data_IF_623985789258
#
_entry.id   IF_623985789258
#
_cell.length_a   1.000
_cell.length_b   1.000
_cell.length_c   1.000
_cell.angle_alpha   90.00
_cell.angle_beta   90.00
_cell.angle_gamma   90.00
#
_symmetry.space_group_name_H-M   'P 1'
#
loop_
_entity.id
_entity.type
_entity.pdbx_description
1 polymer ?
#
# COMPACT_ATOMS: atom_id res chain seq x y z
N UNK A 1 13.69 16.21 -19.89
CA UNK A 1 12.61 15.85 -19.11
C UNK A 1 11.49 16.70 -20.00
N UNK A 2 10.24 16.25 -20.11
CA UNK A 2 9.16 17.13 -20.55
C UNK A 2 7.94 16.48 -19.73
N UNK A 3 8.01 17.30 -18.81
CA UNK A 3 7.07 16.73 -17.79
C UNK A 3 5.54 17.61 -18.08
N UNK A 4 6.03 18.75 -18.61
CA UNK A 4 4.44 19.78 -19.05
C UNK A 4 3.26 18.80 -19.94
N UNK A 5 4.00 17.93 -20.36
CA UNK A 5 3.23 17.57 -21.67
C UNK A 5 1.78 16.31 -20.84
N UNK A 6 2.23 16.22 -19.54
CA UNK A 6 1.25 15.21 -18.93
C UNK A 6 0.53 16.14 -17.60
N UNK A 7 -0.19 17.32 -17.98
CA UNK A 7 -0.94 17.83 -17.40
C UNK A 7 -1.90 17.70 -17.00
N UNK A 8 -2.50 16.98 -18.33
CA UNK A 8 -3.83 16.81 -18.42
C UNK A 8 -4.26 15.25 -17.79
N UNK A 9 -3.20 14.40 -17.34
CA UNK A 9 -2.91 13.26 -16.72
C UNK A 9 -3.22 13.80 -15.47
N UNK A 10 -2.52 14.35 -15.12
CA UNK A 10 -2.78 15.20 -13.81
C UNK A 10 -3.57 15.24 -13.40
N UNK A 11 -4.20 16.22 -14.28
CA UNK A 11 -5.98 17.23 -13.80
C UNK A 11 -6.69 16.08 -13.85
N UNK A 12 -6.78 14.98 -14.36
CA UNK A 12 -7.63 14.01 -14.68
C UNK A 12 -7.70 13.55 -13.34
N UNK A 13 -6.51 13.11 -12.63
CA UNK A 13 -6.32 12.36 -11.20
C UNK A 13 -6.64 13.52 -9.68
N UNK A 14 -6.17 15.15 -10.36
CA UNK A 14 -6.77 15.66 -9.17
C UNK A 14 -8.51 16.04 -9.00
N UNK A 15 -9.10 16.50 -9.77
CA UNK A 15 -10.21 16.48 -10.19
C UNK A 15 -10.70 16.67 -8.58
N UNK A 16 -10.42 18.15 -8.45
CA UNK A 16 -11.08 19.14 -7.29
C UNK A 16 -11.77 19.82 -7.65
N UNK A 17 -11.54 20.63 -8.60
CA UNK A 17 -12.47 21.61 -9.54
C UNK A 17 -13.17 21.36 -10.41
N UNK A 18 -13.78 22.40 -11.47
CA UNK A 18 -13.99 22.39 -12.64
C UNK A 18 -12.69 21.95 -13.78
N UNK A 19 -12.80 21.27 -14.56
CA UNK A 19 -11.94 20.69 -15.31
C UNK A 19 -10.90 21.59 -15.88
N UNK A 20 -11.45 23.08 -16.07
CA UNK A 20 -10.15 23.85 -16.63
C UNK A 20 -9.21 24.81 -15.73
N UNK A 21 -9.99 24.82 -14.38
CA UNK A 21 -9.03 25.05 -13.02
C UNK A 21 -8.05 23.77 -12.29
N UNK A 22 -8.41 22.83 -12.34
CA UNK A 22 -7.71 21.77 -12.64
C UNK A 22 -6.50 21.25 -13.60
N UNK A 23 -7.26 21.57 -15.10
CA UNK A 23 -5.49 21.66 -15.30
C UNK A 23 -4.94 23.17 -15.65
N UNK A 24 -5.10 24.25 -15.09
CA UNK A 24 -4.42 25.28 -14.83
C UNK A 24 -3.75 25.17 -13.60
N UNK A 25 -4.21 24.26 -12.74
CA UNK A 25 -3.75 24.03 -11.52
C UNK A 25 -2.32 22.68 -11.85
N UNK A 26 -3.02 21.60 -12.52
CA UNK A 26 -1.76 20.79 -12.47
C UNK A 26 -0.35 21.42 -13.63
N UNK A 27 -0.75 22.29 -14.39
CA UNK A 27 0.28 22.77 -15.17
C UNK A 27 0.97 23.56 -14.42
N UNK A 28 0.52 24.46 -13.18
CA UNK A 28 1.38 25.16 -12.37
C UNK A 28 2.12 24.46 -11.67
N UNK A 29 1.57 23.28 -11.30
CA UNK A 29 2.35 22.34 -10.13
C UNK A 29 3.42 21.43 -10.63
N UNK A 30 3.47 21.40 -11.87
CA UNK A 30 4.06 20.12 -12.76
C UNK A 30 5.07 21.75 -12.76
N UNK A 31 4.92 22.77 -13.42
CA UNK A 31 5.84 24.01 -13.89
C UNK A 31 6.63 23.79 -12.60
N UNK A 32 6.43 24.11 -11.83
CA UNK A 32 7.10 24.01 -10.32
C UNK A 32 7.93 23.64 -9.90
N UNK A 33 7.60 22.20 -10.17
CA UNK A 33 8.01 20.38 -9.31
C UNK A 33 9.48 20.40 -10.80
N UNK A 34 8.30 20.47 -12.01
CA UNK A 34 10.00 20.63 -12.96
C UNK A 34 11.21 20.87 -12.42
N UNK A 35 11.40 22.67 -12.39
CA UNK A 35 12.59 23.45 -12.00
C UNK A 35 13.41 22.48 -10.76
N UNK A 36 12.48 22.50 -9.68
CA UNK A 36 12.77 21.70 -8.73
C UNK A 36 13.29 20.49 -8.88
N UNK A 37 12.96 19.73 -9.55
CA UNK A 37 13.27 18.20 -10.01
C UNK A 37 14.61 19.13 -10.72
N UNK A 38 14.65 19.60 -11.45
CA UNK A 38 16.28 19.48 -12.48
C UNK A 38 17.46 19.92 -11.64
N UNK A 39 17.14 20.77 -10.77
CA UNK A 39 17.66 21.81 -9.93
C UNK A 39 18.29 20.79 -8.70
N UNK A 40 17.45 19.85 -8.40
CA UNK A 40 17.74 19.20 -7.50
C UNK A 40 18.38 17.45 -8.43
N UNK A 41 18.34 17.49 -9.86
CA UNK A 41 19.59 16.36 -10.18
C UNK A 41 20.64 16.64 -10.92
N UNK A 42 20.99 18.21 -10.86
CA UNK A 42 22.00 18.79 -10.61
C UNK A 42 23.28 18.48 -9.79
N UNK A 43 22.52 18.45 -8.53
CA UNK A 43 23.40 18.21 -7.62
C UNK A 43 23.34 16.46 -6.99
N UNK A 44 23.71 15.49 -7.56
CA UNK A 44 23.86 14.26 -7.82
C UNK A 44 23.54 13.28 -6.27
N UNK A 45 24.38 13.76 -5.26
CA UNK A 45 24.81 13.69 -4.01
C UNK A 45 23.55 13.98 -3.24
N UNK A 46 23.20 15.39 -3.54
CA UNK A 46 21.62 15.81 -2.67
C UNK A 46 20.53 15.23 -2.97
N UNK A 47 20.56 14.56 -3.98
CA UNK A 47 19.16 14.22 -4.93
C UNK A 47 19.29 12.26 -4.29
N UNK A 48 20.20 11.66 -4.09
CA UNK A 48 20.81 10.42 -3.72
C UNK A 48 20.31 10.50 -2.55
N UNK A 49 21.24 11.28 -1.45
CA UNK A 49 20.93 11.17 -0.03
C UNK A 49 20.30 12.17 0.97
N UNK A 50 19.01 13.15 -0.01
CA UNK A 50 18.43 14.22 0.75
C UNK A 50 17.31 14.67 -0.80
N UNK A 51 17.07 13.77 -1.20
CA UNK A 51 15.83 14.43 -2.69
C UNK A 51 15.36 15.44 -2.16
N UNK A 52 14.63 16.59 -2.85
CA UNK A 52 14.12 17.85 -2.42
C UNK A 52 12.67 17.63 -1.88
N UNK A 53 12.12 16.43 -2.56
CA UNK A 53 10.82 16.62 -2.77
C UNK A 53 11.24 15.35 -1.70
N UNK A 54 10.11 15.54 -0.58
CA UNK A 54 9.74 14.55 0.95
C UNK A 54 9.27 13.52 0.03
N UNK A 55 9.90 12.24 0.45
CA UNK A 55 9.60 11.17 0.31
C UNK A 55 9.27 10.73 -1.28
N UNK A 56 9.83 11.96 -2.10
CA UNK A 56 10.15 11.38 -3.35
C UNK A 56 8.85 11.32 -3.78
N UNK A 57 7.35 11.96 -3.10
CA UNK A 57 6.05 11.40 -3.73
C UNK A 57 5.92 12.57 -4.82
N UNK A 58 6.25 13.14 -5.22
CA UNK A 58 6.05 14.10 -6.45
C UNK A 58 6.52 12.87 -8.05
N UNK A 59 7.87 11.83 -7.58
CA UNK A 59 8.07 10.41 -8.24
C UNK A 59 6.48 9.91 -8.27
N UNK A 60 6.65 9.80 -7.19
CA UNK A 60 4.84 9.10 -7.00
C UNK A 60 4.11 8.76 -7.58
N UNK A 61 3.61 10.72 -7.79
CA UNK A 61 2.55 11.17 -8.30
C UNK A 61 2.93 10.78 -10.05
N UNK A 62 4.16 11.24 -10.52
CA UNK A 62 4.43 10.96 -12.13
C UNK A 62 3.99 9.62 -12.49
N UNK A 63 4.47 8.48 -11.46
CA UNK A 63 4.35 6.71 -11.96
C UNK A 63 3.02 6.81 -11.75
N UNK A 64 2.22 7.20 -10.92
CA UNK A 64 0.75 7.10 -11.14
C UNK A 64 0.05 7.52 -12.18
N UNK A 65 0.33 8.58 -12.40
CA UNK A 65 -0.68 9.42 -13.81
C UNK A 65 -0.15 8.14 -14.94
N UNK A 66 0.67 7.45 -15.16
CA UNK A 66 1.60 6.79 -16.11
C UNK A 66 2.62 7.18 -16.97
N UNK A 67 2.98 8.33 -16.83
CA UNK A 67 4.45 8.85 -16.89
C UNK A 67 5.56 7.52 -17.26
N UNK A 68 5.90 7.76 -18.67
CA UNK A 68 7.01 6.79 -19.25
C UNK A 68 8.12 7.26 -18.74
N UNK A 69 9.04 5.96 -17.95
CA UNK A 69 10.21 6.10 -17.24
C UNK A 69 11.16 7.46 -18.15
N UNK A 70 11.28 7.25 -19.25
CA UNK A 70 12.31 8.11 -20.41
C UNK A 70 11.61 9.30 -19.78
N UNK A 71 10.72 9.70 -19.33
CA UNK A 71 10.10 11.11 -19.19
C UNK A 71 10.03 11.55 -17.91
N UNK A 72 10.64 10.46 -16.93
CA UNK A 72 10.62 11.08 -15.25
C UNK A 72 11.84 11.42 -15.44
N UNK A 73 12.23 12.25 -14.18
CA UNK A 73 14.02 12.45 -13.44
C UNK A 73 14.86 11.40 -13.27
N UNK A 74 15.61 11.10 -14.43
CA UNK A 74 15.99 10.11 -14.83
C UNK A 74 17.53 9.65 -13.56
N UNK A 75 18.07 10.52 -13.10
CA UNK A 75 18.71 10.25 -11.90
C UNK A 75 17.76 10.26 -10.60
N UNK A 76 17.26 10.57 -10.11
CA UNK A 76 16.18 10.60 -9.19
C UNK A 76 15.71 8.93 -9.72
N UNK A 77 14.99 8.72 -10.25
CA UNK A 77 14.27 7.42 -10.67
C UNK A 77 14.95 6.41 -10.90
N UNK A 78 16.70 6.61 -11.14
CA UNK A 78 17.32 4.91 -10.61
C UNK A 78 17.99 5.19 -9.74
N UNK A 79 18.43 6.46 -8.67
CA UNK A 79 18.34 6.16 -7.04
C UNK A 79 17.46 5.22 -6.55
N UNK A 80 16.60 5.86 -6.93
CA UNK A 80 14.71 4.81 -6.40
C UNK A 80 14.92 3.64 -6.68
N UNK A 81 14.88 3.38 -8.23
CA UNK A 81 14.83 1.98 -7.84
C UNK A 81 16.17 1.21 -7.37
N UNK A 82 17.09 1.75 -7.24
CA UNK A 82 18.47 1.00 -6.40
C UNK A 82 17.97 0.89 -4.94
N UNK A 83 17.19 2.14 -4.32
CA UNK A 83 16.72 2.00 -2.76
C UNK A 83 15.85 0.97 -2.75
N UNK A 84 14.88 0.61 -3.24
CA UNK A 84 13.94 -0.28 -3.59
C UNK A 84 14.79 -1.80 -3.60
N UNK A 85 15.80 -2.02 -4.57
CA UNK A 85 16.16 -3.12 -4.67
C UNK A 85 17.19 -3.66 -2.95
N UNK A 86 17.90 -2.55 -2.96
CA UNK A 86 18.94 -2.74 -1.75
C UNK A 86 17.57 -2.94 -0.79
N UNK A 87 16.42 -2.42 -0.36
CA UNK A 87 15.68 -2.56 0.69
C UNK A 87 14.85 -4.01 0.62
N UNK A 88 15.05 -4.20 -0.62
CA UNK A 88 14.20 -5.79 -0.96
C UNK A 88 15.15 -6.78 -0.95
N UNK A 89 16.45 -7.23 -1.07
CA UNK A 89 17.15 -7.88 -1.63
C UNK A 89 18.41 -7.76 -0.27
N UNK A 90 18.59 -7.20 0.21
CA UNK A 90 19.79 -6.53 0.80
C UNK A 90 19.28 -6.66 2.41
N UNK A 91 18.01 -6.26 2.73
CA UNK A 91 17.15 -5.75 3.73
C UNK A 91 18.04 -4.11 4.42
N UNK A 92 18.40 -3.64 2.99
CA UNK A 92 19.23 -2.49 3.98
C UNK A 92 18.64 -1.38 3.20
N UNK A 93 18.59 0.25 4.10
CA UNK A 93 18.01 0.82 4.07
C UNK A 93 16.86 1.65 4.67
N UNK A 94 16.18 2.71 5.02
CA UNK A 94 14.73 3.39 4.71
C UNK A 94 13.96 2.48 4.78
N UNK A 95 12.51 2.49 5.90
CA UNK A 95 11.43 2.17 5.49
C UNK A 95 11.33 2.47 4.24
N UNK A 96 10.53 1.77 3.16
CA UNK A 96 10.06 1.92 2.14
C UNK A 96 8.44 2.25 2.81
N UNK A 97 7.58 2.74 2.15
CA UNK A 97 6.16 3.06 2.70
C UNK A 97 5.46 3.77 1.19
N UNK A 98 4.47 3.30 1.16
CA UNK A 98 3.49 3.84 -0.41
C UNK A 98 4.61 4.14 -1.71
N UNK A 99 5.34 3.08 -1.21
CA UNK A 99 5.93 3.40 -2.96
C UNK A 99 5.62 2.91 -4.16
N UNK A 100 5.38 3.52 -5.02
CA UNK A 100 4.61 3.51 -6.63
C UNK A 100 6.45 3.32 -7.19
N UNK A 101 5.77 2.22 -8.30
CA UNK A 101 7.20 1.85 -9.13
C UNK A 101 6.27 1.14 -10.22
N UNK A 102 6.60 1.06 -11.34
CA UNK A 102 6.00 0.56 -12.61
C UNK A 102 6.07 -1.18 -12.21
N UNK A 103 5.13 -2.02 -12.79
CA UNK A 103 5.71 -3.77 -12.31
C UNK A 103 6.64 -3.72 -13.40
N UNK A 104 6.63 -3.43 -14.57
CA UNK A 104 7.97 -3.90 -15.07
C UNK A 104 9.24 -3.68 -14.46
N UNK A 105 9.53 -2.48 -13.86
CA UNK A 105 10.31 -2.07 -13.38
C UNK A 105 10.83 -2.75 -12.38
N UNK A 106 9.80 -2.51 -11.42
CA UNK A 106 10.29 -3.52 -9.93
C UNK A 106 10.76 -5.57 -10.83
N UNK A 107 10.01 -5.66 -11.51
CA UNK A 107 10.28 -7.05 -11.98
C UNK A 107 12.03 -6.91 -12.56
N UNK A 108 12.12 -5.73 -13.37
CA UNK A 108 13.80 -6.23 -13.58
C UNK A 108 14.67 -5.46 -12.71
N UNK A 109 14.24 -4.72 -11.67
CA UNK A 109 14.77 -4.21 -10.84
C UNK A 109 15.65 -5.82 -9.66
N UNK A 110 14.66 -6.73 -9.56
CA UNK A 110 14.45 -7.44 -8.73
C UNK A 110 15.15 -8.62 -9.43
N UNK A 111 15.78 -8.63 -10.54
CA UNK A 111 15.72 -9.62 -11.86
C UNK A 111 14.53 -11.10 -11.73
N UNK A 112 13.40 -10.72 -11.82
CA UNK A 112 12.27 -11.52 -12.22
C UNK A 112 11.79 -11.22 -13.29
N UNK A 113 11.41 -11.82 -14.00
CA UNK A 113 11.27 -12.19 -15.76
C UNK A 113 9.75 -11.91 -15.36
N UNK A 114 9.08 -12.28 -15.03
CA UNK A 114 7.31 -12.23 -14.39
C UNK A 114 7.16 -12.25 -12.97
N UNK A 115 5.58 -12.00 -13.12
CA UNK A 115 4.91 -11.88 -11.30
C UNK A 115 5.11 -13.29 -11.27
N UNK A 116 5.01 -13.97 -11.77
CA UNK A 116 5.04 -15.80 -11.17
C UNK A 116 6.15 -16.29 -10.75
N UNK A 117 7.43 -15.61 -11.82
CA UNK A 117 9.45 -15.86 -11.33
C UNK A 117 9.48 -14.94 -9.71
N UNK A 118 8.66 -13.52 -9.68
CA UNK A 118 8.75 -12.88 -8.49
C UNK A 118 8.30 -13.44 -6.89
N UNK A 119 6.58 -14.22 -7.85
CA UNK A 119 6.33 -14.99 -6.28
C UNK A 119 6.85 -16.12 -6.00
N UNK A 120 7.58 -17.13 -7.00
CA UNK A 120 8.04 -18.47 -6.72
C UNK A 120 9.24 -17.82 -6.56
N UNK A 121 10.06 -16.99 -6.61
CA UNK A 121 11.50 -16.84 -6.08
C UNK A 121 11.14 -16.05 -4.57
N UNK A 122 10.33 -15.38 -4.51
CA UNK A 122 10.47 -15.10 -3.05
C UNK A 122 9.66 -15.43 -2.00
N UNK A 123 8.94 -16.48 -2.16
CA UNK A 123 8.52 -17.79 -1.74
C UNK A 123 9.19 -18.81 -1.07
N UNK A 124 10.43 -18.58 -2.08
CA UNK A 124 11.84 -19.56 -1.37
C UNK A 124 12.65 -18.84 -0.38
N UNK A 125 12.69 -17.49 -0.75
CA UNK A 125 13.47 -16.68 -0.09
C UNK A 125 12.75 -16.24 1.37
N UNK A 126 11.72 -15.77 1.74
CA UNK A 126 11.06 -15.61 2.87
C UNK A 126 10.27 -16.47 3.81
N UNK A 127 10.93 -16.27 4.59
CA UNK A 127 9.95 -17.43 5.89
C UNK A 127 8.79 -17.78 5.71
N UNK A 128 7.80 -16.46 5.91
CA UNK A 128 6.54 -16.56 5.65
C UNK A 128 5.90 -15.84 3.99
N UNK A 129 5.06 -16.60 3.68
CA UNK A 129 4.94 -15.91 2.40
C UNK A 129 3.18 -16.08 1.75
N UNK A 130 2.70 -15.22 1.98
CA UNK A 130 1.42 -15.28 1.51
C UNK A 130 0.87 -14.19 0.22
N UNK A 131 -0.21 -15.06 -0.65
CA UNK A 131 -0.73 -14.20 -1.94
C UNK A 131 -1.82 -14.59 -2.14
N UNK A 132 -2.64 -13.41 -2.59
CA UNK A 132 -4.27 -13.06 -2.90
C UNK A 132 -4.20 -12.59 -4.07
N UNK A 133 -4.87 -13.39 -4.95
CA UNK A 133 -5.35 -12.67 -6.25
C UNK A 133 -6.68 -12.86 -6.73
N UNK A 134 -6.88 -11.38 -7.14
CA UNK A 134 -8.76 -11.09 -7.62
C UNK A 134 -9.01 -10.30 -8.83
N UNK A 135 -9.38 -10.60 -9.88
CA UNK A 135 -9.48 -9.61 -11.66
C UNK A 135 -8.11 -8.74 -11.46
N UNK A 136 -7.59 -7.86 -11.31
CA UNK A 136 -6.59 -6.67 -11.44
C UNK A 136 -5.83 -6.73 -10.60
N UNK A 137 -6.04 -6.88 -9.09
CA UNK A 137 -5.56 -7.27 -7.74
C UNK A 137 -4.61 -8.14 -7.26
N UNK A 138 -3.21 -7.98 -7.67
CA UNK A 138 -2.44 -9.01 -6.40
C UNK A 138 -1.64 -8.31 -5.55
N UNK A 139 -2.02 -9.29 -3.93
CA UNK A 139 -1.44 -8.86 -3.30
C UNK A 139 -0.84 -10.04 -2.78
N UNK A 140 0.61 -9.30 -2.06
CA UNK A 140 1.22 -10.26 -1.47
C UNK A 140 2.20 -10.02 -0.72
N UNK A 141 2.57 -10.95 0.09
CA UNK A 141 3.19 -10.68 1.84
C UNK A 141 4.28 -11.24 2.20
N UNK A 142 5.33 -10.84 2.52
CA UNK A 142 6.19 -11.79 2.68
C UNK A 142 7.53 -11.20 3.69
N UNK A 143 8.13 -11.64 5.08
CA UNK A 143 9.78 -11.37 5.63
C UNK A 143 9.42 -9.47 5.88
N UNK A 144 7.89 -9.03 5.98
CA UNK A 144 7.42 -7.68 7.04
C UNK A 144 7.31 -6.98 5.83
N UNK A 145 7.61 -7.14 4.12
CA UNK A 145 7.12 -6.60 2.99
C UNK A 145 5.69 -6.61 2.82
N UNK A 146 4.68 -6.06 2.08
CA UNK A 146 3.69 -6.13 1.77
C UNK A 146 3.93 -5.09 -0.04
N UNK A 147 3.11 -6.13 -1.01
CA UNK A 147 3.29 -5.79 -2.36
C UNK A 147 1.73 -5.79 -2.53
N UNK A 148 0.78 -4.25 -3.34
CA UNK A 148 0.19 -4.50 -4.06
C UNK A 148 0.20 -4.08 -5.08
N UNK A 149 -0.05 -5.23 -6.32
CA UNK A 149 -0.10 -5.09 -7.65
C UNK A 149 -1.26 -4.91 -8.66
N UNK A 150 -1.50 -3.64 -8.91
CA UNK A 150 -2.53 -3.12 -9.89
C UNK A 150 -2.45 -3.28 -11.22
N UNK A 151 -2.68 -4.60 -11.93
CA UNK A 151 -2.70 -4.58 -13.50
C UNK A 151 -3.76 -3.76 -14.55
N UNK A 152 -4.30 -2.81 -14.31
CA UNK A 152 -5.12 -2.44 -14.77
C UNK A 152 -4.31 -0.90 -14.69
N UNK A 153 -3.61 -0.15 -13.81
CA UNK A 153 -2.38 0.68 -13.66
C UNK A 153 -1.06 0.40 -14.17
N UNK A 154 -0.46 -1.40 -14.64
CA UNK A 154 0.80 -1.14 -14.60
C UNK A 154 1.66 -1.12 -13.62
N UNK A 155 1.15 -1.02 -12.17
CA UNK A 155 1.87 -0.44 -11.39
C UNK A 155 2.12 -1.25 -9.47
N UNK A 156 2.55 -1.31 -8.96
CA UNK A 156 3.09 -1.84 -7.94
C UNK A 156 3.15 -0.92 -6.76
N UNK A 157 2.64 -0.93 -5.31
CA UNK A 157 2.80 -0.23 -4.41
C UNK A 157 3.42 -1.29 -3.74
N UNK A 158 4.38 -0.48 -3.11
CA UNK A 158 5.49 -1.58 -1.76
C UNK A 158 4.88 -1.12 -0.29
N UNK A 159 4.65 -1.66 0.32
CA UNK A 159 4.28 -1.16 1.89
C UNK A 159 2.96 -0.63 1.69
N UNK A 160 1.38 -0.37 1.25
CA UNK A 160 1.01 0.59 1.19
C UNK A 160 0.23 0.53 2.51
N UNK A 161 0.98 1.19 3.03
CA UNK A 161 0.18 1.58 4.85
C UNK A 161 -0.88 2.58 4.84
N UNK A 162 -1.05 3.55 4.03
CA UNK A 162 -1.80 4.85 3.77
C UNK A 162 -2.93 4.52 2.52
N UNK A 163 -3.03 2.76 1.75
CA UNK A 163 -3.32 2.95 0.84
C UNK A 163 -5.17 2.88 1.62
N UNK A 164 -6.17 3.50 1.11
CA UNK A 164 -7.47 3.61 1.73
C UNK A 164 -8.23 2.30 1.12
N UNK A 165 -8.90 1.35 1.98
CA UNK A 165 -9.88 0.30 1.11
C UNK A 165 -10.84 1.13 1.10
N UNK A 166 -11.35 0.96 0.07
CA UNK A 166 -12.68 1.92 -0.71
C UNK A 166 -13.76 1.36 -1.14
N UNK A 167 -13.73 -0.13 -0.90
CA UNK A 167 -14.99 -0.79 -0.89
C UNK A 167 -14.06 -2.49 -0.58
N UNK A 168 -15.69 -3.18 0.15
CA UNK A 168 -15.47 -4.20 0.13
C UNK A 168 -14.88 -5.73 -0.55
N UNK A 169 -14.57 -5.54 -1.51
CA UNK A 169 -13.77 -6.61 -2.03
C UNK A 169 -11.81 -6.76 -2.01
N UNK A 170 -11.57 -4.67 -2.48
CA UNK A 170 -10.43 -4.52 -1.58
C UNK A 170 -10.06 -5.33 -0.17
N UNK A 171 -11.38 -5.00 1.05
CA UNK A 171 -11.05 -5.20 1.83
C UNK A 171 -10.96 -6.77 1.84
N UNK A 172 -11.77 -7.28 1.78
CA UNK A 172 -12.16 -8.85 2.02
C UNK A 172 -10.21 -10.02 1.39
N UNK A 173 -9.52 -8.88 0.30
CA UNK A 173 -8.56 -9.24 -0.33
C UNK A 173 -7.26 -9.18 0.68
N UNK A 174 -7.53 -7.82 1.74
CA UNK A 174 -6.22 -7.57 2.23
C UNK A 174 -6.45 -8.86 4.11
N UNK A 175 -7.54 -8.66 4.46
CA UNK A 175 -8.09 -9.44 5.18
C UNK A 175 -7.86 -11.32 5.08
N UNK A 176 -8.06 -11.96 3.53
CA UNK A 176 -7.47 -13.23 3.21
C UNK A 176 -6.21 -13.35 3.07
N UNK A 177 -5.68 -12.52 2.50
CA UNK A 177 -3.79 -12.05 2.45
C UNK A 177 -3.30 -12.17 4.05
N UNK A 178 -3.71 -11.26 4.89
CA UNK A 178 -3.65 -10.99 6.42
C UNK A 178 -4.04 -12.40 7.36
N UNK A 179 -4.84 -13.30 7.61
CA UNK A 179 -5.27 -14.41 7.48
C UNK A 179 -4.20 -15.32 7.05
N UNK A 180 -3.95 -15.34 5.75
CA UNK A 180 -3.07 -16.74 5.63
C UNK A 180 -1.44 -16.56 6.32
N UNK A 181 -1.00 -15.18 6.24
CA UNK A 181 0.08 -14.62 6.49
C UNK A 181 0.59 -14.67 7.85
N UNK A 182 -0.59 -14.23 9.12
CA UNK A 182 -0.15 -14.74 10.34
C UNK A 182 -0.92 -15.45 11.02
N UNK A 183 -1.41 -16.85 9.92
CA UNK A 183 -1.68 -18.20 10.14
C UNK A 183 -3.12 -18.30 11.46
N UNK A 184 -4.27 -16.79 10.70
CA UNK A 184 -5.15 -16.80 11.85
C UNK A 184 -6.85 -17.20 11.32
N UNK A 185 -7.49 -17.76 11.87
CA UNK A 185 -8.80 -17.98 11.30
C UNK A 185 -9.74 -16.88 11.46
N UNK A 186 -10.01 -16.43 10.54
CA UNK A 186 -11.33 -15.22 10.42
C UNK A 186 -12.18 -15.32 9.39
N UNK A 187 -13.06 -14.92 9.35
CA UNK A 187 -13.96 -14.06 8.50
C UNK A 187 -14.61 -13.19 7.88
N UNK A 188 -14.95 -12.40 6.64
CA UNK A 188 -15.72 -11.74 6.54
C UNK A 188 -17.19 -11.90 6.00
N UNK A 189 -17.60 -10.43 6.68
CA UNK A 189 -19.50 -10.31 6.44
C UNK A 189 -19.43 -9.29 5.73
N UNK A 190 -20.19 -8.77 4.47
CA UNK A 190 -20.44 -7.31 3.90
C UNK A 190 -22.17 -7.45 4.69
N UNK A 191 -22.10 -6.92 5.88
CA UNK A 191 -23.47 -6.65 6.77
C UNK A 191 -24.63 -5.58 5.34
N UNK A 192 -24.10 -4.34 5.16
CA UNK A 192 -24.14 -3.72 4.33
C UNK A 192 -23.32 -3.17 2.88
N UNK A 193 -24.05 -2.53 1.84
CA UNK A 193 -22.77 -1.67 1.06
C UNK A 193 -21.79 -1.00 1.75
N UNK A 194 -21.39 -0.27 2.72
CA UNK A 194 -21.10 0.42 3.60
C UNK A 194 -20.46 0.17 5.06
N UNK A 195 -21.19 -0.95 5.41
CA UNK A 195 -20.78 -1.64 6.73
C UNK A 195 -20.06 -3.05 6.58
N UNK A 196 -18.74 -3.55 7.03
CA UNK A 196 -18.59 -5.01 7.15
C UNK A 196 -17.93 -5.09 8.33
N UNK A 197 -17.86 -6.38 8.53
CA UNK A 197 -17.26 -7.05 9.72
C UNK A 197 -16.80 -8.16 9.26
N UNK A 198 -15.30 -8.00 10.31
CA UNK A 198 -14.00 -8.64 10.16
C UNK A 198 -14.26 -9.62 11.59
N UNK A 199 -13.95 -10.96 11.63
CA UNK A 199 -14.00 -11.68 13.13
C UNK A 199 -13.18 -12.70 13.03
N UNK A 200 -12.23 -12.34 14.14
CA UNK A 200 -11.06 -13.95 14.66
C UNK A 200 -11.54 -14.35 15.53
N UNK A 201 -11.55 -15.69 15.30
CA UNK A 201 -12.03 -16.92 15.70
C UNK A 201 -10.27 -16.93 17.24
N UNK A 202 -10.66 -16.99 18.26
CA UNK A 202 -9.91 -16.53 19.41
C UNK A 202 -10.39 -17.66 20.19
N UNK A 203 -10.95 -18.82 20.11
CA UNK A 203 -11.22 -19.73 21.56
C UNK A 203 -10.17 -20.53 21.75
N UNK A 204 -9.80 -20.60 23.15
CA UNK A 204 -9.20 -20.79 23.75
C UNK A 204 -7.87 -20.04 24.40
N UNK A 205 -7.92 -18.86 23.78
CA UNK A 205 -7.27 -17.36 24.13
C UNK A 205 -7.37 -16.52 25.24
N UNK A 206 -6.55 -16.48 26.22
CA UNK A 206 -6.68 -15.95 28.04
C UNK A 206 -7.08 -14.52 27.36
N UNK A 207 -8.59 -14.43 28.75
CA UNK A 207 -9.45 -13.07 28.14
C UNK A 207 -8.70 -12.07 28.62
N UNK A 208 -7.38 -11.87 29.70
CA UNK A 208 -6.87 -10.92 30.03
C UNK A 208 -6.33 -10.69 28.46
N UNK A 209 -5.40 -11.04 27.43
CA UNK A 209 -4.87 -10.71 26.57
C UNK A 209 -5.81 -10.02 25.35
N UNK A 210 -6.70 -10.93 25.24
CA UNK A 210 -8.20 -10.38 24.36
C UNK A 210 -8.29 -9.51 25.02
N UNK A 211 -8.25 -8.74 26.06
CA UNK A 211 -8.59 -6.95 26.36
C UNK A 211 -8.04 -6.22 25.86
N UNK A 212 -6.32 -6.75 26.00
CA UNK A 212 -5.20 -5.68 25.76
C UNK A 212 -5.43 -5.43 24.29
N UNK A 213 -5.58 -6.47 23.38
CA UNK A 213 -5.90 -5.83 21.97
C UNK A 213 -7.05 -5.00 21.41
N UNK A 214 -8.49 -5.43 22.27
CA UNK A 214 -9.67 -4.57 22.24
C UNK A 214 -9.12 -2.75 23.02
N UNK A 215 -8.03 -2.78 23.54
CA UNK A 215 -7.67 -1.48 24.14
C UNK A 215 -6.67 -0.91 23.71
N UNK A 216 -6.12 -1.83 22.38
CA UNK A 216 -4.95 -0.94 21.50
C UNK A 216 -5.08 0.39 20.89
N UNK A 217 -4.30 0.94 20.27
CA UNK A 217 -4.15 2.05 19.67
C UNK A 217 -4.87 1.82 17.84
N UNK A 218 -4.54 0.42 17.23
CA UNK A 218 -5.08 -0.04 16.40
C UNK A 218 -6.64 -0.67 16.40
N UNK A 219 -6.84 -0.79 17.81
CA UNK A 219 -8.46 -0.88 18.02
C UNK A 219 -9.05 0.40 17.66
N UNK A 220 -8.34 1.30 17.66
CA UNK A 220 -8.97 3.12 17.77
C UNK A 220 -9.57 3.42 16.59
N UNK A 221 -8.70 2.77 15.49
CA UNK A 221 -8.93 3.01 13.70
C UNK A 221 -10.22 2.03 13.62
N UNK A 222 -10.86 1.19 14.04
CA UNK A 222 -12.01 0.66 13.42
C UNK A 222 -13.38 1.48 14.13
N UNK A 223 -14.52 1.18 14.08
CA UNK A 223 -16.10 2.03 14.29
C UNK A 223 -16.26 1.07 15.66
N UNK A 224 -15.94 -0.06 15.79
CA UNK A 224 -16.58 -0.89 17.05
C UNK A 224 -15.30 -2.31 17.02
N UNK A 225 -14.74 -2.51 17.81
CA UNK A 225 -14.49 -3.95 18.07
C UNK A 225 -14.58 -4.22 19.67
N UNK A 226 -14.97 -5.58 19.35
CA UNK A 226 -15.71 -5.96 20.93
C UNK A 226 -15.64 -7.83 20.41
N UNK A 227 -15.74 -8.54 21.82
CA UNK A 227 -15.76 -9.86 21.71
C UNK A 227 -17.19 -10.25 21.59
N UNK A 228 -17.41 -11.17 20.84
CA UNK A 228 -18.96 -11.84 21.07
C UNK A 228 -18.65 -13.35 21.05
N UNK A 229 -19.34 -13.92 22.06
CA UNK A 229 -19.16 -15.49 22.36
C UNK A 229 -20.53 -16.21 22.16
N UNK A 230 -20.36 -16.96 21.10
CA UNK A 230 -21.15 -17.73 20.49
C UNK A 230 -21.22 -18.74 21.41
N UNK A 231 -21.69 -19.99 21.97
CA UNK A 231 -21.40 -21.26 22.63
C UNK A 231 -19.84 -21.30 23.06
N UNK A 232 -19.08 -22.24 22.85
CA UNK A 232 -17.83 -22.65 22.94
C UNK A 232 -17.02 -21.41 22.17
N UNK A 233 -17.35 -21.08 21.37
CA UNK A 233 -16.53 -20.26 20.37
C UNK A 233 -16.35 -18.62 20.78
N UNK A 234 -15.36 -18.08 21.06
CA UNK A 234 -14.71 -16.77 21.68
C UNK A 234 -14.24 -16.01 20.14
N UNK A 235 -15.41 -15.06 19.96
CA UNK A 235 -14.63 -14.09 18.50
C UNK A 235 -14.39 -12.79 18.63
N UNK A 236 -13.39 -12.28 18.21
CA UNK A 236 -13.35 -10.65 18.11
C UNK A 236 -14.07 -10.20 17.06
N UNK A 237 -14.43 -9.22 16.72
CA UNK A 237 -15.33 -8.64 16.04
C UNK A 237 -14.83 -7.27 15.93
N UNK A 238 -14.71 -6.71 14.52
CA UNK A 238 -14.52 -5.07 14.12
C UNK A 238 -14.99 -5.10 12.81
N UNK A 239 -15.73 -4.03 12.90
CA UNK A 239 -16.57 -3.34 12.20
C UNK A 239 -15.79 -1.97 11.76
N UNK A 240 -16.26 -1.78 10.37
CA UNK A 240 -15.80 -0.89 9.65
C UNK A 240 -16.87 -0.24 8.51
N UNK A 241 -16.97 0.58 8.65
CA UNK A 241 -18.24 1.72 8.16
C UNK A 241 -17.56 2.52 6.90
N UNK A 242 -18.11 2.66 6.30
CA UNK A 242 -17.42 3.64 5.27
C UNK A 242 -18.94 4.92 4.75
N UNK A 243 -18.61 5.65 5.25
CA UNK A 243 -19.70 6.79 5.40
C UNK A 243 -19.48 8.34 4.57
N UNK A 244 -17.87 8.11 3.95
CA UNK A 244 -17.23 8.92 3.32
C UNK A 244 -16.39 10.00 3.74
N UNK A 245 -16.60 10.56 4.74
CA UNK A 245 -16.20 11.65 5.51
C UNK A 245 -15.06 11.75 6.31
N UNK A 246 -15.21 10.69 7.38
CA UNK A 246 -14.16 10.20 8.52
C UNK A 246 -13.55 8.56 9.13
N UNK A 247 -14.26 7.80 7.86
CA UNK A 247 -13.63 6.26 8.60
C UNK A 247 -12.90 5.25 7.53
N UNK A 248 -12.35 6.00 6.13
CA UNK A 248 -12.07 4.78 5.68
C UNK A 248 -10.56 4.21 6.07
N UNK A 249 -10.53 3.00 6.51
CA UNK A 249 -9.93 1.82 7.11
C UNK A 249 -8.45 2.08 6.18
N UNK A 250 -7.59 2.48 6.50
CA UNK A 250 -6.10 1.64 5.59
C UNK A 250 -5.60 0.35 6.18
N UNK A 251 -4.94 0.24 5.19
CA UNK A 251 -4.22 -1.40 5.16
C UNK A 251 -3.24 -1.19 5.72
N UNK A 252 -2.34 -0.40 6.59
CA UNK A 252 -1.45 -0.41 7.52
C UNK A 252 -2.18 -0.99 9.09
N UNK A 253 -3.53 0.07 9.01
CA UNK A 253 -4.42 -0.28 10.09
C UNK A 253 -4.69 -1.65 10.55
N UNK A 254 -5.09 -2.51 9.35
CA UNK A 254 -5.73 -3.57 8.92
C UNK A 254 -4.77 -4.79 9.48
N UNK A 255 -3.29 -4.00 8.90
CA UNK A 255 -2.30 -5.01 9.44
C UNK A 255 -2.18 -4.60 10.71
N UNK A 256 -1.83 -3.94 11.62
CA UNK A 256 -1.57 -3.93 12.78
C UNK A 256 -2.25 -4.17 13.62
N UNK A 257 -3.92 -4.64 13.52
CA UNK A 257 -5.20 -5.24 14.22
C UNK A 257 -4.33 -7.46 14.10
N UNK A 258 -4.44 -7.11 12.61
CA UNK A 258 -3.65 -8.55 12.20
C UNK A 258 -2.30 -9.31 12.96
N UNK A 259 -1.24 -8.55 13.32
CA UNK A 259 -0.16 -8.46 13.89
C UNK A 259 -0.48 -8.06 15.40
N UNK A 260 -1.42 -7.68 15.90
CA UNK A 260 -1.67 -7.71 17.42
C UNK A 260 -2.37 -9.44 17.71
N UNK A 261 -4.01 -9.45 16.89
CA UNK A 261 -4.21 -11.14 17.05
C UNK A 261 -3.60 -11.70 17.00
N UNK A 262 -2.56 -11.81 16.17
CA UNK A 262 -1.61 -13.19 16.07
C UNK A 262 -0.65 -13.04 17.13
N UNK A 263 -0.69 -12.32 18.21
CA UNK A 263 0.49 -12.53 19.06
C UNK A 263 -0.61 -13.07 20.71
N UNK A 264 -1.47 -13.27 20.61
CA UNK A 264 -2.80 -13.78 21.40
C UNK A 264 -2.21 -15.51 21.35
#
# INVERSE_FOLDING_TARGET
MELKKHKNEFATRISLLDVAADNQLAKELIELHEKKCSACQEDRLSCAVRPRCNNRNFLNALIEIGVKPRDLPNFCYSQYLEQIRRFILEKKGRGMMDRRIPIKDLLSTLNASSIRHFSAKFKKLWKNFASVNEHNVLLIAGDGFLFRFDFARGIVTLNPIHDRIDNFDVFRLYCELFSTFYKLKTSVTDLTLNWWLLAFDVTGKNPVDIKSVLKSESAKTFDTIYTNKVDDSTKIQAEVIVDGESSLIEAGQLRNLFDQVSKL
#
